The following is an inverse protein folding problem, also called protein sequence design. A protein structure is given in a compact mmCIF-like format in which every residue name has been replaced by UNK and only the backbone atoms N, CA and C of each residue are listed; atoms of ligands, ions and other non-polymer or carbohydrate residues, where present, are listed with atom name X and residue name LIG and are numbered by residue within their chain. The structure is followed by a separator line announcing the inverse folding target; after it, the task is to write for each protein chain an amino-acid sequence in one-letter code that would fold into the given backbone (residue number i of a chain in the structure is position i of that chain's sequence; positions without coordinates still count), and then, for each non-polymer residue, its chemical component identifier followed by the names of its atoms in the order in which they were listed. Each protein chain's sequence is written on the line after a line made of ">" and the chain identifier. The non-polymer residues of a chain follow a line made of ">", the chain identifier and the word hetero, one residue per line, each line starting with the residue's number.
data_IF_715864402349
#
_entry.id   IF_715864402349
#
_cell.length_a   1.000
_cell.length_b   1.000
_cell.length_c   1.000
_cell.angle_alpha   90.00
_cell.angle_beta   90.00
_cell.angle_gamma   90.00
#
_symmetry.space_group_name_H-M   'P 1'
#
loop_
_entity.id
_entity.type
_entity.pdbx_description
1 polymer ?
#
# COMPACT_ATOMS: atom_id res chain seq x y z
N UNK A 1 -5.81 -31.18 15.82
CA UNK A 1 -6.81 -30.06 16.08
C UNK A 1 -6.01 -28.79 14.92
N UNK A 2 -6.00 -28.89 13.76
CA UNK A 2 -5.43 -27.76 13.60
C UNK A 2 -6.01 -27.25 12.47
N UNK A 3 -5.90 -25.71 12.76
CA UNK A 3 -6.48 -24.80 11.97
C UNK A 3 -6.52 -24.78 11.26
N UNK A 4 -7.29 -24.52 9.98
CA UNK A 4 -6.98 -24.28 8.87
C UNK A 4 -6.93 -23.23 8.74
N UNK A 5 -5.76 -22.40 8.40
CA UNK A 5 -5.64 -21.05 7.82
C UNK A 5 -6.09 -21.17 6.60
N UNK A 6 -7.29 -20.42 6.60
CA UNK A 6 -8.29 -20.03 5.25
C UNK A 6 -7.42 -19.08 4.31
N UNK A 7 -6.17 -19.75 3.27
CA UNK A 7 -6.18 -18.59 2.42
C UNK A 7 -7.22 -18.96 1.85
N UNK A 8 -8.14 -17.75 1.74
CA UNK A 8 -8.89 -16.56 0.89
C UNK A 8 -8.49 -16.42 -0.35
N UNK A 9 -8.16 -17.75 -1.59
CA UNK A 9 -8.26 -17.45 -2.76
C UNK A 9 -8.97 -16.46 -3.55
N UNK A 10 -8.56 -15.17 -3.98
CA UNK A 10 -9.47 -13.87 -4.48
C UNK A 10 -10.16 -14.77 -5.93
N UNK A 11 -11.40 -14.20 -5.74
CA UNK A 11 -12.15 -14.84 -6.87
C UNK A 11 -11.43 -14.72 -8.36
N UNK A 12 -11.93 -15.40 -9.31
CA UNK A 12 -11.22 -15.04 -10.77
C UNK A 12 -11.94 -14.02 -11.08
N UNK A 13 -11.41 -12.85 -11.53
CA UNK A 13 -12.35 -11.38 -10.96
C UNK A 13 -12.40 -10.47 -10.61
N UNK A 14 -11.50 -10.21 -9.09
CA UNK A 14 -11.35 -9.20 -8.85
C UNK A 14 -10.52 -7.73 -9.29
N UNK A 15 -11.35 -7.13 -9.20
CA UNK A 15 -10.92 -5.86 -9.20
C UNK A 15 -9.93 -5.52 -8.69
N UNK A 16 -8.96 -4.40 -8.25
CA UNK A 16 -7.92 -3.71 -7.53
C UNK A 16 -8.94 -2.75 -6.45
N UNK A 17 -9.96 -2.09 -6.86
CA UNK A 17 -10.85 -1.84 -6.21
C UNK A 17 -11.46 -2.21 -4.79
N UNK A 18 -12.00 -3.64 -5.45
CA UNK A 18 -12.85 -4.90 -4.47
C UNK A 18 -11.59 -5.03 -3.61
N UNK A 19 -10.53 -5.40 -4.15
CA UNK A 19 -9.30 -5.69 -3.12
C UNK A 19 -8.93 -4.86 -2.08
N UNK A 20 -8.81 -3.52 -2.50
CA UNK A 20 -8.62 -2.08 -1.58
C UNK A 20 -9.75 -2.23 -0.45
N UNK A 21 -11.13 -2.00 -0.84
CA UNK A 21 -12.51 -2.47 -0.14
C UNK A 21 -12.37 -2.77 1.30
N UNK A 22 -12.00 -4.42 0.80
CA UNK A 22 -12.08 -5.51 1.36
C UNK A 22 -10.73 -5.23 2.65
N UNK A 23 -9.47 -5.03 2.20
CA UNK A 23 -8.56 -4.16 2.69
C UNK A 23 -8.58 -3.46 4.31
N UNK A 24 -9.92 -2.20 3.41
CA UNK A 24 -9.90 -1.19 4.27
C UNK A 24 -11.54 -1.21 5.50
N UNK A 25 -11.76 -2.27 5.12
CA UNK A 25 -12.81 -3.05 5.74
C UNK A 25 -12.20 -4.10 7.18
N UNK A 26 -11.24 -4.17 6.71
CA UNK A 26 -10.20 -4.80 7.84
C UNK A 26 -10.64 -4.17 9.88
N UNK A 27 -10.65 -5.25 10.28
CA UNK A 27 -10.65 -4.23 11.77
C UNK A 27 -9.75 -3.66 11.92
N UNK A 28 -8.14 -4.28 11.41
CA UNK A 28 -7.32 -3.33 12.35
C UNK A 28 -6.97 -2.95 10.83
N UNK A 29 -6.32 -1.61 10.62
CA UNK A 29 -5.54 -1.18 9.68
C UNK A 29 -4.41 -1.46 9.22
N UNK A 30 -4.27 -2.17 7.71
CA UNK A 30 -3.19 -2.28 7.15
C UNK A 30 -2.13 -1.53 6.56
N UNK A 31 -1.46 -1.07 6.43
CA UNK A 31 -0.04 0.06 6.30
C UNK A 31 0.82 -0.62 5.56
N UNK A 32 0.71 -1.76 5.21
CA UNK A 32 1.73 -2.14 4.02
C UNK A 32 0.80 -3.16 3.04
N UNK A 33 0.91 -2.59 1.70
CA UNK A 33 -0.16 -3.71 0.86
C UNK A 33 1.22 -4.50 -0.01
N UNK A 34 1.79 -5.35 0.02
CA UNK A 34 3.12 -6.24 -1.04
C UNK A 34 2.13 -7.17 -2.42
N UNK A 35 2.12 -6.13 -3.46
CA UNK A 35 2.10 -7.05 -4.89
C UNK A 35 2.85 -7.72 -4.91
N UNK A 36 2.64 -9.01 -4.87
CA UNK A 36 3.68 -9.60 -5.32
C UNK A 36 3.73 -10.14 -6.59
N UNK A 37 2.43 -10.21 -7.48
CA UNK A 37 2.32 -10.56 -9.10
C UNK A 37 2.33 -9.41 -10.24
N UNK A 38 2.89 -7.60 -9.88
CA UNK A 38 3.14 -6.70 -9.86
C UNK A 38 3.47 -7.18 -12.10
N UNK A 39 2.77 -6.63 -12.54
CA UNK A 39 3.54 -6.04 -13.85
C UNK A 39 4.00 -5.22 -14.20
N UNK A 40 5.17 -5.26 -15.29
CA UNK A 40 6.03 -3.82 -16.10
C UNK A 40 5.10 -2.69 -16.36
N UNK A 41 3.95 -2.10 -15.58
CA UNK A 41 2.76 -1.00 -16.35
C UNK A 41 3.16 0.17 -15.74
N UNK A 42 3.59 0.84 -16.34
CA UNK A 42 3.39 2.39 -15.59
C UNK A 42 2.35 2.82 -15.27
N UNK A 43 2.51 3.66 -13.98
CA UNK A 43 0.93 4.39 -13.17
C UNK A 43 0.45 3.53 -12.80
N UNK A 44 -0.20 2.10 -12.93
CA UNK A 44 -1.22 1.61 -12.55
C UNK A 44 -1.12 1.75 -10.79
N UNK A 45 0.40 1.67 -10.41
CA UNK A 45 0.69 1.87 -8.95
C UNK A 45 0.39 3.00 -8.43
N UNK A 46 0.04 4.06 -8.47
CA UNK A 46 -0.01 5.49 -8.62
C UNK A 46 -1.79 5.72 -8.75
N UNK A 47 -2.37 4.42 -9.67
CA UNK A 47 -3.97 4.93 -9.24
C UNK A 47 -4.60 3.94 -8.21
N UNK A 48 -3.72 2.56 -7.70
CA UNK A 48 -4.16 1.76 -6.82
C UNK A 48 -3.81 2.67 -5.04
N UNK A 49 -2.40 3.34 -5.14
CA UNK A 49 -2.25 3.62 -4.28
C UNK A 49 -3.31 5.13 -3.96
N UNK A 50 -3.66 5.65 -4.98
CA UNK A 50 -4.34 7.14 -4.86
C UNK A 50 -5.92 6.65 -4.53
N UNK A 51 -6.02 5.56 -4.81
CA UNK A 51 -7.74 5.16 -4.30
C UNK A 51 -8.04 4.19 -3.09
N UNK A 52 -6.37 3.38 -2.83
CA UNK A 52 -6.41 3.02 -0.95
C UNK A 52 -6.45 4.36 -0.19
N UNK A 53 -5.43 5.22 -0.85
CA UNK A 53 -5.63 6.53 0.11
C UNK A 53 -7.35 7.07 0.12
N UNK A 54 -7.46 7.34 -0.48
CA UNK A 54 -9.30 7.77 -0.65
C UNK A 54 -9.96 7.27 0.23
N UNK A 55 -9.92 5.83 0.18
CA UNK A 55 -10.83 4.80 0.84
C UNK A 55 -10.13 4.37 2.53
N UNK A 56 -9.08 5.02 2.71
CA UNK A 56 -8.70 5.31 3.88
C UNK A 56 -8.88 6.55 4.98
N UNK A 57 -9.08 5.83 6.08
CA UNK A 57 -9.74 6.75 7.71
C UNK A 57 -8.72 8.08 7.57
N UNK A 58 -9.59 9.76 7.50
CA UNK A 58 -8.61 10.04 6.85
C UNK A 58 -8.19 10.93 8.08
N UNK A 59 -8.77 10.63 9.80
CA UNK A 59 -8.25 11.00 10.59
C UNK A 59 -6.99 10.17 10.98
N UNK A 60 -6.50 9.25 10.44
CA UNK A 60 -5.42 8.45 10.82
C UNK A 60 -4.10 8.62 9.71
N UNK A 61 -4.57 8.27 8.43
CA UNK A 61 -3.78 8.25 7.34
C UNK A 61 -3.62 9.42 6.19
N UNK A 62 -2.43 9.99 5.72
CA UNK A 62 -2.46 11.42 4.82
C UNK A 62 -1.80 11.23 3.93
N UNK A 63 -1.31 9.98 4.00
CA UNK A 63 -0.15 10.11 2.93
C UNK A 63 -0.19 8.67 2.22
N UNK A 64 0.20 8.28 0.97
CA UNK A 64 0.16 6.85 0.58
C UNK A 64 1.87 6.86 -0.59
N UNK A 65 2.43 5.99 -0.05
CA UNK A 65 3.72 5.91 -0.36
C UNK A 65 4.12 4.75 -1.76
N UNK A 66 4.76 4.60 -2.85
CA UNK A 66 4.41 3.97 -3.69
C UNK A 66 5.99 3.88 -4.38
N UNK A 67 6.02 3.00 -5.15
CA UNK A 67 6.89 3.27 -6.93
C UNK A 67 6.24 4.02 -8.07
N UNK A 68 7.04 4.89 -8.45
CA UNK A 68 7.01 5.25 -9.62
C UNK A 68 8.14 5.34 -10.29
N UNK A 69 8.23 4.22 -11.16
CA UNK A 69 9.52 3.45 -11.75
C UNK A 69 10.34 3.34 -10.29
N UNK A 70 11.84 3.48 -10.54
CA UNK A 70 12.57 2.96 -9.88
C UNK A 70 12.77 4.45 -8.54
N UNK A 71 11.62 5.12 -8.28
CA UNK A 71 11.61 6.52 -6.97
C UNK A 71 10.51 5.71 -6.23
N UNK A 72 10.83 6.03 -5.44
CA UNK A 72 9.84 6.08 -3.65
C UNK A 72 8.65 7.35 -4.07
N UNK A 73 8.01 7.41 -4.60
CA UNK A 73 7.03 8.73 -4.44
C UNK A 73 5.82 8.38 -3.06
N UNK A 74 6.00 9.76 -2.74
CA UNK A 74 4.39 9.90 -1.40
C UNK A 74 3.74 10.81 -2.71
N UNK A 75 2.06 10.60 -2.35
CA UNK A 75 1.17 11.35 -2.48
C UNK A 75 0.30 11.84 -1.52
N UNK A 76 -0.25 12.74 -1.15
CA UNK A 76 -0.86 13.48 -0.32
C UNK A 76 -2.59 13.48 -0.38
N UNK A 77 -3.25 14.00 0.42
CA UNK A 77 -4.74 13.76 0.11
C UNK A 77 -5.31 14.78 -0.60
N UNK A 78 -4.25 15.79 -1.04
CA UNK A 78 -4.80 16.83 -2.33
C UNK A 78 -4.15 16.21 -3.60
N UNK A 79 -3.49 15.13 -3.59
CA UNK A 79 -2.59 14.89 -4.88
C UNK A 79 -1.52 14.99 -5.02
N UNK A 80 -1.18 16.01 -4.36
CA UNK A 80 0.31 16.46 -4.62
C UNK A 80 1.37 15.53 -4.35
N UNK A 81 2.23 15.37 -5.17
CA UNK A 81 3.69 14.01 -5.16
C UNK A 81 4.81 14.72 -4.97
N UNK A 82 5.60 14.34 -4.26
CA UNK A 82 7.32 14.49 -3.91
C UNK A 82 7.64 13.40 -4.00
N UNK A 83 9.44 13.29 -3.59
CA UNK A 83 10.22 12.54 -3.36
C UNK A 83 9.55 11.84 -1.90
N UNK A 84 9.81 10.71 -1.54
CA UNK A 84 9.36 10.09 0.32
C UNK A 84 10.54 10.51 0.99
N UNK A 85 11.65 10.98 0.66
CA UNK A 85 12.83 11.31 1.22
C UNK A 85 12.70 12.48 2.15
N UNK A 86 12.17 13.09 1.18
CA UNK A 86 12.20 14.91 1.29
C UNK A 86 10.86 15.55 1.96
N UNK A 87 9.57 14.12 1.90
CA UNK A 87 8.46 14.44 2.66
C UNK A 87 8.30 14.69 3.83
N UNK A 88 7.01 15.12 4.60
CA UNK A 88 7.16 15.33 5.93
C UNK A 88 6.54 13.25 6.29
N UNK A 89 6.41 12.82 5.41
CA UNK A 89 5.72 11.58 5.84
C UNK A 89 6.82 10.61 5.73
N UNK A 90 8.35 11.02 5.67
CA UNK A 90 9.43 10.11 6.15
C UNK A 90 9.65 10.30 7.67
N UNK A 91 9.06 11.24 8.30
CA UNK A 91 9.11 11.30 9.27
C UNK A 91 7.87 11.43 10.59
N UNK A 92 6.66 10.93 9.64
CA UNK A 92 5.19 10.62 9.98
C UNK A 92 5.04 9.12 9.26
N UNK A 93 5.65 7.85 9.31
CA UNK A 93 5.37 6.79 9.20
C UNK A 93 3.90 6.32 9.34
N UNK A 94 3.66 6.96 10.62
CA UNK A 94 2.32 6.44 11.40
C UNK A 94 0.93 7.17 10.38
N UNK A 95 1.55 8.06 10.15
CA UNK A 95 0.25 8.56 8.97
C UNK A 95 0.21 7.96 7.11
N UNK A 96 1.09 7.34 7.34
CA UNK A 96 1.43 6.57 5.83
C UNK A 96 0.89 4.94 5.67
N UNK A 97 0.38 4.76 4.63
CA UNK A 97 0.26 3.66 3.99
C UNK A 97 0.94 3.31 2.63
N UNK A 98 1.41 2.09 2.98
CA UNK A 98 2.40 1.75 1.45
C UNK A 98 2.10 0.55 0.73
N UNK A 99 2.18 0.96 -0.54
CA UNK A 99 1.31 0.12 -1.79
C UNK A 99 2.94 -0.25 -2.27
N UNK A 100 3.43 -1.43 -2.09
CA UNK A 100 4.77 -1.97 -2.97
C UNK A 100 4.44 -3.11 -3.78
N UNK A 101 5.44 -2.81 -4.83
CA UNK A 101 5.49 -3.52 -6.16
C UNK A 101 6.43 -4.99 -5.44
N UNK A 102 6.47 -5.85 -6.27
CA UNK A 102 7.20 -7.33 -5.93
C UNK A 102 8.47 -6.85 -6.78
N UNK A 103 8.09 -6.08 -8.19
CA UNK A 103 9.26 -5.69 -8.82
C UNK A 103 10.48 -4.45 -8.32
N UNK A 104 10.12 -3.82 -7.98
CA UNK A 104 10.86 -1.96 -7.56
C UNK A 104 11.18 -2.48 -6.25
N UNK A 105 10.42 -3.64 -5.27
CA UNK A 105 11.16 -4.33 -3.80
C UNK A 105 12.60 -4.66 -3.58
N UNK A 106 12.91 -5.11 -4.69
CA UNK A 106 14.56 -6.44 -4.87
C UNK A 106 15.44 -4.97 -4.55
N UNK A 107 16.51 -5.12 -3.37
CA UNK A 107 17.08 -4.03 -2.66
C UNK A 107 16.89 -2.97 -2.17
N UNK A 108 15.57 -2.99 -1.80
CA UNK A 108 15.25 -1.67 -0.79
C UNK A 108 14.59 -2.41 0.60
N UNK A 109 15.27 -1.48 1.83
CA UNK A 109 15.27 -2.21 2.87
C UNK A 109 14.11 -0.59 3.16
N UNK A 110 13.11 -1.35 3.57
CA UNK A 110 12.08 -0.43 4.28
C UNK A 110 11.79 -0.48 5.65
N UNK A 111 12.30 0.67 6.61
CA UNK A 111 12.41 0.28 7.92
C UNK A 111 11.04 0.40 8.53
N UNK A 112 10.30 -0.50 9.05
CA UNK A 112 8.53 0.04 9.35
C UNK A 112 9.01 0.02 10.94
N UNK A 113 8.15 0.37 11.30
CA UNK A 113 7.79 0.60 12.54
C UNK A 113 6.91 -1.13 12.84
N UNK A 114 7.46 -1.77 14.16
CA UNK A 114 7.22 -3.02 14.56
C UNK A 114 5.85 -2.90 14.66
N UNK A 115 4.68 -2.15 14.64
CA UNK A 115 3.39 -2.32 14.64
C UNK A 115 2.14 -2.22 13.34
N UNK A 116 3.33 -2.09 12.00
CA UNK A 116 2.98 -2.03 10.46
C UNK A 116 2.34 -3.57 10.52
N UNK A 117 1.23 -3.65 10.04
CA UNK A 117 0.56 -4.96 9.82
C UNK A 117 0.89 -4.58 7.77
N UNK A 118 0.71 -6.14 7.01
CA UNK A 118 1.13 -6.05 5.85
C UNK A 118 0.22 -6.79 5.40
N UNK A 119 -0.37 -6.79 3.89
CA UNK A 119 -1.50 -7.87 3.58
C UNK A 119 -1.08 -7.82 2.05
N UNK A 120 -0.54 -9.20 1.58
CA UNK A 120 -0.28 -9.75 0.37
C UNK A 120 -0.89 -9.80 -0.81
N UNK A 121 -1.19 -9.01 -1.69
CA UNK A 121 -2.24 -9.42 -2.97
C UNK A 121 -1.56 -9.58 -4.06
#
# INVERSE_FOLDING_TARGET
>A
MEAAVRKQYLPINVTSENIIKQIVDYKQTIHVILDVEASFIDGINRDIAVQWLDLSDKNKIDYVVYFDFDSIVVCNRQLHRCPFVTSPASEQLDRCIFYLDGLHTRGTDFKFPRRFKAEMV
#
